data_IF_814407628864
#
_entry.id   IF_814407628864
#
_cell.length_a   1.000
_cell.length_b   1.000
_cell.length_c   1.000
_cell.angle_alpha   90.00
_cell.angle_beta   90.00
_cell.angle_gamma   90.00
#
_symmetry.space_group_name_H-M   'P 1'
#
loop_
_entity.id
_entity.type
_entity.pdbx_description
1 polymer ?
#
# COMPACT_ATOMS: atom_id res chain seq x y z
N UNK A 1 -20.19 55.59 28.70
CA UNK A 1 -20.58 54.43 29.74
C UNK A 1 -21.69 53.20 28.49
N UNK A 2 -20.79 52.41 28.15
CA UNK A 2 -19.89 51.58 28.58
C UNK A 2 -18.98 50.63 27.40
N UNK A 3 -18.20 51.02 26.80
CA UNK A 3 -17.17 49.72 26.54
C UNK A 3 -16.82 48.79 26.78
N UNK A 4 -16.11 48.10 26.09
CA UNK A 4 -15.54 46.45 26.62
C UNK A 4 -16.33 45.49 26.50
N UNK A 5 -16.02 44.72 25.48
CA UNK A 5 -15.82 43.32 25.83
C UNK A 5 -15.61 42.42 24.28
N UNK A 6 -14.67 42.65 23.21
CA UNK A 6 -14.69 42.03 22.29
C UNK A 6 -13.23 41.70 22.61
N UNK A 7 -12.61 41.48 23.00
CA UNK A 7 -11.42 41.04 22.93
C UNK A 7 -11.08 39.77 23.77
N UNK A 8 -11.95 38.91 23.91
CA UNK A 8 -11.44 37.46 24.51
C UNK A 8 -12.28 36.30 23.72
N UNK A 9 -11.50 36.45 22.50
CA UNK A 9 -12.00 34.93 21.53
C UNK A 9 -10.42 34.58 21.17
N UNK A 10 -9.85 34.99 21.09
CA UNK A 10 -8.65 34.31 20.38
C UNK A 10 -7.52 33.40 21.93
N UNK A 11 -8.10 32.76 22.48
CA UNK A 11 -8.02 31.18 22.79
C UNK A 11 -7.11 30.37 22.25
N UNK A 12 -5.58 30.64 21.96
CA UNK A 12 -4.59 30.23 20.65
C UNK A 12 -4.71 29.01 20.23
N UNK A 13 -5.30 28.66 19.16
CA UNK A 13 -5.52 28.23 17.91
C UNK A 13 -4.05 27.52 17.57
N UNK A 14 -3.47 26.66 18.43
CA UNK A 14 -2.40 25.43 17.88
C UNK A 14 -2.38 26.10 16.79
N UNK A 15 -1.21 26.51 15.44
CA UNK A 15 -0.81 26.60 14.24
C UNK A 15 -0.68 25.31 13.80
N UNK A 16 -0.93 24.78 12.77
CA UNK A 16 -0.77 23.33 12.18
C UNK A 16 0.47 23.66 11.23
N UNK A 17 1.63 22.43 11.66
CA UNK A 17 2.87 22.92 10.97
C UNK A 17 3.00 21.95 9.71
N UNK A 18 2.90 22.18 8.55
CA UNK A 18 2.59 21.13 7.19
C UNK A 18 3.93 21.14 6.62
N UNK A 19 4.19 19.56 6.50
CA UNK A 19 5.78 19.88 5.74
C UNK A 19 4.99 19.01 4.13
N UNK A 20 5.49 19.44 2.96
CA UNK A 20 5.42 19.16 1.48
C UNK A 20 6.25 18.30 0.76
N UNK A 21 5.46 17.16 0.47
CA UNK A 21 6.43 16.57 -0.89
C UNK A 21 6.19 16.36 -1.93
N UNK A 22 6.42 16.57 -3.04
CA UNK A 22 5.91 15.91 -4.44
C UNK A 22 6.92 16.80 -5.00
N UNK A 23 7.40 16.31 -6.27
CA UNK A 23 8.56 16.46 -6.98
C UNK A 23 7.81 17.35 -8.07
N UNK A 24 6.64 17.14 -7.98
CA UNK A 24 5.91 18.43 -9.35
C UNK A 24 5.96 19.94 -8.74
N UNK A 25 6.87 20.88 -9.08
CA UNK A 25 7.65 21.97 -9.04
C UNK A 25 6.23 22.82 -8.79
N UNK A 26 5.46 23.16 -9.47
CA UNK A 26 4.33 23.80 -9.79
C UNK A 26 3.10 23.30 -8.82
N UNK A 27 2.62 21.86 -8.62
CA UNK A 27 2.07 21.44 -7.90
C UNK A 27 2.18 21.75 -5.86
N UNK A 28 3.59 21.45 -6.02
CA UNK A 28 3.97 21.88 -4.42
C UNK A 28 3.99 23.18 -3.97
N UNK A 29 4.20 24.34 -5.39
CA UNK A 29 4.33 25.31 -5.07
C UNK A 29 2.96 26.46 -4.69
N UNK A 30 2.06 25.23 -5.22
CA UNK A 30 0.34 25.77 -5.47
C UNK A 30 -0.32 25.39 -4.54
N UNK A 31 -0.11 24.02 -3.70
CA UNK A 31 -0.29 23.67 -2.36
C UNK A 31 0.18 24.99 -1.49
N UNK A 32 1.49 24.35 -1.39
CA UNK A 32 1.73 25.97 -0.24
C UNK A 32 1.55 27.12 -0.18
N UNK A 33 0.88 27.49 -1.24
CA UNK A 33 0.18 28.33 -1.34
C UNK A 33 -0.97 28.96 -1.15
N UNK A 34 -1.49 27.24 -0.82
CA UNK A 34 -3.24 27.53 -0.35
C UNK A 34 -3.27 27.11 0.77
N UNK A 35 -2.02 26.44 1.13
CA UNK A 35 -2.29 26.39 2.48
C UNK A 35 -1.99 27.15 3.66
N UNK A 36 -0.60 28.10 2.94
CA UNK A 36 -0.05 29.37 3.52
C UNK A 36 -1.39 30.73 3.49
N UNK A 37 -2.62 30.34 2.75
CA UNK A 37 -3.55 31.24 3.02
C UNK A 37 -3.95 31.28 4.19
N UNK A 38 -3.91 30.32 4.94
CA UNK A 38 -4.53 29.87 5.76
C UNK A 38 -4.34 30.20 7.55
N UNK A 39 -4.81 30.98 8.40
CA UNK A 39 -4.12 31.92 9.35
C UNK A 39 -4.19 30.67 10.81
N UNK A 40 -4.24 29.61 10.30
CA UNK A 40 -4.09 28.66 11.13
C UNK A 40 -3.15 27.42 11.08
N UNK A 41 -2.77 27.43 9.58
CA UNK A 41 -1.55 26.11 8.66
C UNK A 41 -0.79 27.12 8.12
N UNK A 42 1.00 26.57 9.09
CA UNK A 42 2.20 27.14 8.13
C UNK A 42 3.05 25.81 7.49
N UNK A 43 3.28 25.96 6.74
CA UNK A 43 4.05 24.98 5.97
C UNK A 43 5.56 25.79 6.28
N UNK A 44 6.30 24.46 7.45
CA UNK A 44 7.52 24.13 7.80
C UNK A 44 8.34 23.83 6.96
N UNK A 45 8.19 23.17 5.80
CA UNK A 45 9.84 22.59 4.94
C UNK A 45 8.75 21.76 3.36
N UNK A 46 9.76 21.72 2.76
CA UNK A 46 9.02 21.33 1.64
C UNK A 46 10.79 20.29 1.02
N UNK A 47 9.98 19.34 0.26
CA UNK A 47 10.77 18.45 -0.50
C UNK A 47 10.35 17.86 -1.93
N UNK A 48 11.35 17.46 -2.88
CA UNK A 48 11.13 17.16 -4.38
C UNK A 48 11.17 15.41 -4.76
N UNK A 49 11.83 14.80 -3.50
CA UNK A 49 12.65 13.29 -3.32
C UNK A 49 11.96 13.02 -2.10
N UNK A 50 12.21 11.63 -2.19
CA UNK A 50 11.92 10.89 -0.70
C UNK A 50 13.11 11.12 0.03
N UNK A 51 14.45 11.30 -0.52
CA UNK A 51 15.43 11.16 0.35
C UNK A 51 15.61 11.99 1.19
N UNK A 52 15.00 13.32 0.15
CA UNK A 52 15.21 15.02 1.10
C UNK A 52 13.88 15.35 2.29
N UNK A 53 12.94 14.58 1.71
CA UNK A 53 11.34 14.14 3.12
C UNK A 53 12.27 14.20 3.70
N UNK A 54 12.39 12.35 4.07
CA UNK A 54 13.31 11.83 5.15
C UNK A 54 14.49 12.60 5.73
N UNK A 55 15.40 13.52 5.53
CA UNK A 55 16.26 13.95 6.12
C UNK A 55 15.62 15.32 6.54
N UNK A 56 14.48 15.76 6.23
CA UNK A 56 13.57 16.92 6.64
C UNK A 56 13.03 17.20 7.85
N UNK A 57 12.25 16.06 7.28
CA UNK A 57 10.97 16.08 8.42
C UNK A 57 11.22 16.05 9.79
N UNK A 58 11.94 15.08 10.21
CA UNK A 58 12.55 14.91 11.75
C UNK A 58 12.93 16.34 11.94
N UNK A 59 13.84 17.21 11.40
CA UNK A 59 14.79 18.71 12.03
C UNK A 59 12.88 19.40 11.96
N UNK A 60 12.50 19.57 11.45
CA UNK A 60 10.78 20.88 10.88
C UNK A 60 10.30 20.24 11.89
N UNK A 61 10.09 18.89 12.62
CA UNK A 61 9.18 18.38 13.25
C UNK A 61 7.49 18.97 13.22
N UNK A 62 7.27 18.93 11.52
CA UNK A 62 5.59 19.13 11.36
C UNK A 62 4.69 18.80 12.22
N UNK A 63 4.15 18.92 12.15
CA UNK A 63 2.10 17.84 12.83
C UNK A 63 1.82 17.34 12.00
N UNK A 64 1.89 17.25 10.77
CA UNK A 64 1.22 16.76 9.23
C UNK A 64 2.25 17.29 8.01
N UNK A 65 2.82 15.76 7.39
CA UNK A 65 2.90 15.47 6.24
C UNK A 65 2.33 15.14 4.80
N UNK A 66 2.11 16.25 4.20
CA UNK A 66 1.40 15.43 3.07
C UNK A 66 2.73 15.27 2.22
N UNK A 67 2.63 14.10 1.35
CA UNK A 67 3.23 13.46 0.74
C UNK A 67 2.70 12.74 -0.62
N UNK A 68 3.31 13.12 -1.49
CA UNK A 68 3.04 12.79 -3.15
C UNK A 68 3.27 10.58 -3.21
N UNK A 69 2.81 10.17 -3.64
CA UNK A 69 2.92 8.84 -3.85
C UNK A 69 4.26 8.37 -4.71
N UNK A 70 4.20 9.07 -5.62
CA UNK A 70 4.92 8.82 -6.72
C UNK A 70 6.30 9.95 -6.63
N UNK A 71 7.19 9.40 -6.69
CA UNK A 71 8.43 10.11 -6.45
C UNK A 71 10.18 9.73 -7.44
N UNK A 72 10.73 10.61 -7.42
CA UNK A 72 11.59 10.29 -8.63
C UNK A 72 12.79 9.51 -8.21
N UNK A 73 12.94 9.39 -7.26
CA UNK A 73 14.05 8.23 -6.17
C UNK A 73 13.10 7.57 -5.11
N UNK A 74 11.56 6.99 -5.32
CA UNK A 74 10.99 6.39 -4.83
C UNK A 74 9.64 6.29 -4.71
N UNK A 75 9.66 6.31 -3.33
CA UNK A 75 7.92 6.44 -3.40
C UNK A 75 7.04 7.18 -1.72
N UNK A 76 6.20 7.76 -1.77
CA UNK A 76 5.95 8.13 -0.55
C UNK A 76 5.69 7.83 0.67
N UNK A 77 5.25 6.36 0.11
CA UNK A 77 4.47 5.26 0.90
C UNK A 77 5.85 5.10 1.90
N UNK A 78 6.45 4.56 1.21
CA UNK A 78 7.81 4.34 1.55
C UNK A 78 8.19 4.94 2.87
N UNK A 79 8.47 6.40 2.24
CA UNK A 79 8.95 7.39 3.31
C UNK A 79 7.08 7.64 3.80
N UNK A 80 6.40 7.51 3.86
CA UNK A 80 5.45 7.54 5.22
C UNK A 80 6.05 6.41 6.45
N UNK A 81 6.22 5.26 5.44
CA UNK A 81 6.31 4.23 6.61
C UNK A 81 7.58 4.59 7.56
N UNK A 82 8.49 5.07 6.88
CA UNK A 82 10.01 5.48 7.84
C UNK A 82 9.97 6.57 8.45
N UNK A 83 9.24 7.33 8.08
CA UNK A 83 9.19 8.59 8.81
C UNK A 83 7.80 7.91 10.43
N UNK A 84 7.22 7.85 10.11
CA UNK A 84 5.92 6.82 10.93
C UNK A 84 6.70 5.98 11.87
N UNK A 85 7.91 5.34 11.52
CA UNK A 85 8.46 4.48 12.59
C UNK A 85 9.20 5.46 13.68
N UNK A 86 9.95 6.43 13.03
CA UNK A 86 10.64 7.48 13.75
C UNK A 86 9.86 8.25 14.57
N UNK A 87 8.82 8.59 14.20
CA UNK A 87 7.98 10.17 14.85
C UNK A 87 6.61 9.35 14.59
N UNK A 88 6.13 8.37 15.83
CA UNK A 88 4.57 7.85 15.64
C UNK A 88 3.45 8.30 15.71
N UNK A 89 3.42 9.71 15.80
CA UNK A 89 2.64 10.82 16.52
C UNK A 89 2.13 11.39 14.94
N UNK A 90 3.27 11.69 13.97
CA UNK A 90 3.06 12.59 13.08
C UNK A 90 1.82 12.22 12.09
N UNK A 91 0.72 12.40 11.83
CA UNK A 91 0.47 12.36 10.51
C UNK A 91 0.90 12.61 9.34
N UNK A 92 0.30 11.57 8.85
CA UNK A 92 1.06 11.55 7.22
C UNK A 92 -1.00 11.26 6.41
N UNK A 93 -0.11 12.26 5.59
CA UNK A 93 -1.75 12.80 4.76
C UNK A 93 -1.32 12.31 3.31
N UNK A 94 -1.22 11.13 2.52
CA UNK A 94 -1.08 10.77 1.06
C UNK A 94 -1.90 11.51 -0.47
N UNK A 95 -1.09 12.41 -1.14
CA UNK A 95 -1.34 13.26 -2.12
C UNK A 95 -1.29 12.57 -3.42
N UNK A 96 -2.20 12.15 -4.47
CA UNK A 96 -2.20 11.03 -5.70
C UNK A 96 -2.50 11.83 -6.49
N UNK A 97 -2.26 11.68 -7.83
CA UNK A 97 -3.09 11.98 -9.32
C UNK A 97 -3.75 10.82 -9.58
N UNK A 98 -3.88 9.81 -9.24
CA UNK A 98 -4.60 8.93 -9.60
C UNK A 98 -5.63 8.07 -8.04
N UNK A 99 -6.36 7.39 -8.69
CA UNK A 99 -7.34 6.64 -7.88
C UNK A 99 -6.50 5.16 -7.67
N UNK A 100 -5.52 4.59 -7.51
CA UNK A 100 -4.77 3.93 -7.35
C UNK A 100 -5.34 2.92 -6.12
N UNK A 101 -6.11 1.83 -5.89
CA UNK A 101 -6.79 0.99 -5.15
C UNK A 101 -5.21 0.09 -4.53
N UNK A 102 -4.06 0.12 -5.15
CA UNK A 102 -3.14 -0.47 -4.68
C UNK A 102 -2.18 0.44 -3.60
N UNK A 103 -1.90 1.35 -4.30
CA UNK A 103 -1.44 2.70 -3.91
C UNK A 103 -1.85 2.76 -2.37
N UNK A 104 -3.39 3.32 -2.50
CA UNK A 104 -4.30 3.26 -1.60
C UNK A 104 -4.31 2.57 -0.51
N UNK A 105 -4.25 1.35 -0.63
CA UNK A 105 -3.56 0.23 0.29
C UNK A 105 -2.25 0.26 1.38
N UNK A 106 -1.54 0.41 0.18
CA UNK A 106 -0.09 0.64 0.64
C UNK A 106 0.11 1.81 1.74
N UNK A 107 -0.49 2.50 1.59
CA UNK A 107 -0.62 4.04 2.41
C UNK A 107 -1.35 4.09 3.77
N UNK A 108 -2.63 2.70 3.78
CA UNK A 108 -2.69 2.65 5.17
C UNK A 108 -2.22 1.54 5.86
N UNK A 109 -1.31 0.79 4.88
CA UNK A 109 -0.33 -0.34 5.76
C UNK A 109 0.79 -0.23 6.53
N UNK A 110 1.54 1.43 5.60
CA UNK A 110 2.23 2.39 6.34
C UNK A 110 1.85 3.03 6.95
N UNK A 111 0.58 3.35 7.75
CA UNK A 111 -0.19 4.03 8.98
C UNK A 111 -0.36 5.29 8.41
N UNK A 112 -0.77 5.40 7.33
CA UNK A 112 -1.25 7.20 6.91
C UNK A 112 -2.24 7.66 7.46
N UNK A 113 -2.46 8.20 7.69
CA UNK A 113 -3.80 9.25 8.19
C UNK A 113 -4.76 9.23 7.29
N UNK A 114 -4.58 9.70 6.23
CA UNK A 114 -5.37 10.14 4.98
C UNK A 114 -4.98 9.79 3.33
N UNK A 115 -5.54 9.53 2.79
CA UNK A 115 -5.59 9.76 1.36
C UNK A 115 -6.33 10.79 0.22
N UNK A 116 -5.86 11.24 -0.80
CA UNK A 116 -6.28 12.49 -0.86
C UNK A 116 -5.67 12.73 -2.36
N UNK A 117 -7.10 12.70 -3.73
CA UNK A 117 -6.61 12.81 -5.25
C UNK A 117 -6.00 14.25 -5.41
N UNK A 118 -4.78 14.60 -5.61
CA UNK A 118 -4.73 16.47 -6.36
C UNK A 118 -5.88 17.07 -6.98
N UNK A 119 -6.86 15.86 -7.59
CA UNK A 119 -8.21 16.89 -8.42
C UNK A 119 -8.91 17.39 -7.84
N UNK A 120 -8.98 17.40 -6.06
CA UNK A 120 -9.64 17.80 -4.78
C UNK A 120 -9.76 19.36 -5.23
N UNK A 121 -10.68 20.10 -4.48
CA UNK A 121 -10.67 21.05 -4.29
C UNK A 121 -9.80 22.01 -3.21
N UNK A 122 -9.06 22.88 -3.34
CA UNK A 122 -8.75 23.16 -2.84
C UNK A 122 -9.31 23.53 -0.89
N UNK A 123 -10.48 23.75 -0.59
CA UNK A 123 -11.03 23.74 0.42
C UNK A 123 -11.11 22.35 1.20
N UNK A 124 -10.86 21.35 0.10
CA UNK A 124 -11.03 20.00 0.79
C UNK A 124 -9.92 19.87 1.18
N UNK A 125 -8.41 19.66 0.53
CA UNK A 125 -7.48 19.90 1.00
C UNK A 125 -6.60 20.70 2.72
N UNK A 126 -7.57 21.61 2.56
CA UNK A 126 -6.80 22.43 4.09
C UNK A 126 -8.19 21.91 5.00
N UNK A 127 -9.32 20.92 4.91
CA UNK A 127 -10.23 20.56 5.26
C UNK A 127 -9.47 19.03 6.29
N UNK A 128 -8.72 18.39 4.72
CA UNK A 128 -8.15 17.50 5.21
C UNK A 128 -7.13 17.02 6.40
N UNK A 129 -6.32 18.37 5.67
CA UNK A 129 -4.98 18.58 6.52
C UNK A 129 -5.76 18.78 8.29
N UNK A 130 -6.60 19.70 8.06
CA UNK A 130 -6.86 20.19 9.67
C UNK A 130 -7.80 19.03 10.51
N UNK A 131 -8.18 17.69 9.93
CA UNK A 131 -8.71 16.24 10.34
C UNK A 131 -7.55 15.94 10.92
N UNK A 132 -6.14 15.14 9.80
CA UNK A 132 -5.58 14.24 10.47
C UNK A 132 -4.66 15.29 11.51
N UNK A 133 -4.83 16.65 11.18
CA UNK A 133 -4.07 17.35 12.20
C UNK A 133 -4.80 17.36 13.84
N UNK A 134 -6.02 16.55 14.08
CA UNK A 134 -6.60 16.49 14.70
C UNK A 134 -6.84 15.20 15.39
N UNK A 135 -5.42 14.25 15.10
CA UNK A 135 -5.71 12.68 15.11
C UNK A 135 -7.04 12.30 14.60
N UNK A 136 -7.50 12.70 13.40
CA UNK A 136 -8.79 11.68 13.02
C UNK A 136 -8.24 11.09 11.62
N UNK A 137 -8.62 10.10 11.25
CA UNK A 137 -8.43 9.52 10.17
C UNK A 137 -9.55 9.67 9.06
N UNK A 138 -9.11 10.52 8.12
CA UNK A 138 -9.85 10.40 6.74
C UNK A 138 -10.27 8.90 6.02
N UNK A 139 -9.32 7.74 6.40
CA UNK A 139 -9.83 6.75 5.79
C UNK A 139 -10.58 6.00 6.53
N UNK A 140 -12.21 5.91 6.07
CA UNK A 140 -13.44 5.80 6.57
C UNK A 140 -13.25 4.10 6.81
N UNK A 141 -13.78 3.72 7.83
CA UNK A 141 -13.61 2.48 8.55
C UNK A 141 -14.17 1.44 7.51
N UNK A 142 -15.45 1.45 6.33
CA UNK A 142 -16.23 0.67 5.42
C UNK A 142 -15.12 1.05 4.50
N UNK A 143 -14.74 1.47 3.78
CA UNK A 143 -13.88 1.49 2.69
C UNK A 143 -12.62 0.20 2.91
N UNK A 144 -12.09 0.98 4.46
CA UNK A 144 -10.65 -0.04 4.80
C UNK A 144 -11.29 -1.51 5.17
N UNK A 145 -12.55 -1.82 5.61
CA UNK A 145 -13.01 -3.06 5.70
C UNK A 145 -12.85 -3.72 4.69
N UNK A 146 -13.85 -3.15 3.49
CA UNK A 146 -13.96 -3.59 2.13
C UNK A 146 -12.27 -3.80 1.64
N UNK A 147 -11.86 -2.63 1.63
CA UNK A 147 -10.10 -3.23 1.36
C UNK A 147 -9.44 -5.14 1.82
N UNK A 148 -9.44 -4.61 3.72
CA UNK A 148 -8.78 -5.96 4.05
C UNK A 148 -9.84 -7.02 3.68
N UNK A 149 -11.28 -6.81 3.17
CA UNK A 149 -11.82 -7.74 2.76
C UNK A 149 -11.46 -8.32 1.19
N UNK A 150 -10.90 -7.47 0.13
CA UNK A 150 -10.37 -7.61 -1.02
C UNK A 150 -8.72 -8.35 -1.06
N UNK A 151 -8.44 -7.49 -0.06
CA UNK A 151 -6.58 -8.20 0.44
C UNK A 151 -7.00 -9.94 0.71
N UNK A 152 -7.94 -10.05 1.72
CA UNK A 152 -8.09 -11.93 2.08
C UNK A 152 -8.37 -12.57 1.07
N UNK A 153 -9.16 -11.92 0.17
CA UNK A 153 -9.68 -12.45 -0.98
C UNK A 153 -8.56 -12.36 -2.59
N UNK A 154 -7.70 -11.41 -2.37
CA UNK A 154 -6.37 -11.22 -3.28
C UNK A 154 -5.26 -12.35 -2.80
N UNK A 155 -4.90 -12.19 -1.53
CA UNK A 155 -4.17 -13.40 -1.10
C UNK A 155 -4.33 -14.73 -0.79
N UNK A 156 -5.78 -15.08 -1.04
CA UNK A 156 -6.62 -16.52 -1.29
C UNK A 156 -6.11 -16.65 -2.61
N UNK A 157 -6.42 -15.37 -3.88
CA UNK A 157 -6.36 -15.89 -5.06
C UNK A 157 -4.41 -16.13 -5.07
N UNK A 158 -3.72 -15.51 -4.08
CA UNK A 158 -2.11 -15.65 -4.38
C UNK A 158 -1.66 -16.93 -4.42
N UNK A 159 -2.03 -18.04 -3.66
CA UNK A 159 -2.06 -19.26 -3.79
C UNK A 159 -3.47 -20.40 -4.30
N UNK A 160 -2.85 -20.61 -5.40
CA UNK A 160 -4.00 -21.55 -6.44
C UNK A 160 -3.69 -22.89 -5.84
N UNK A 161 -2.68 -22.93 -4.80
CA UNK A 161 -2.49 -24.40 -4.26
C UNK A 161 -3.35 -24.74 -3.55
N UNK A 162 -3.96 -23.41 -2.95
CA UNK A 162 -4.53 -23.34 -1.11
C UNK A 162 -5.17 -24.87 -1.13
N UNK A 163 -5.61 -25.44 -2.12
CA UNK A 163 -6.58 -26.36 -2.07
C UNK A 163 -6.02 -27.48 -1.91
N UNK A 164 -4.40 -27.42 -2.25
CA UNK A 164 -3.69 -28.88 -2.62
C UNK A 164 -3.03 -29.97 -0.99
N UNK A 165 -3.53 -31.14 -1.18
CA UNK A 165 -2.75 -31.66 -0.25
C UNK A 165 -0.76 -31.53 -0.82
N UNK A 166 -0.26 -31.61 0.43
CA UNK A 166 1.52 -31.52 0.01
C UNK A 166 1.61 -32.62 -0.98
N UNK A 167 0.93 -34.33 -0.51
CA UNK A 167 1.55 -34.90 -1.79
C UNK A 167 0.72 -34.54 -3.27
N UNK A 168 -0.81 -33.75 -3.22
CA UNK A 168 -0.79 -32.96 -4.82
C UNK A 168 0.26 -32.25 -5.28
N UNK A 169 0.74 -31.23 -4.31
CA UNK A 169 1.67 -30.60 -4.62
C UNK A 169 2.61 -30.86 -5.37
N UNK A 170 3.22 -31.76 -4.84
CA UNK A 170 4.64 -32.63 -5.17
C UNK A 170 4.65 -33.06 -6.38
N UNK A 171 3.20 -34.11 -6.75
CA UNK A 171 2.80 -34.53 -7.73
C UNK A 171 2.25 -33.27 -8.97
N UNK A 172 1.72 -32.41 -8.81
CA UNK A 172 2.07 -31.18 -9.64
C UNK A 172 3.53 -30.46 -10.08
N UNK A 173 4.25 -29.80 -9.17
CA UNK A 173 5.61 -29.84 -9.51
C UNK A 173 6.03 -30.87 -10.46
N UNK A 174 5.94 -32.33 -10.14
CA UNK A 174 7.13 -33.31 -11.02
C UNK A 174 6.12 -33.60 -12.63
N UNK A 175 4.47 -32.70 -12.77
CA UNK A 175 4.24 -32.12 -13.81
C UNK A 175 4.86 -31.24 -14.28
N UNK A 176 4.94 -30.15 -13.96
CA UNK A 176 5.88 -29.07 -14.26
C UNK A 176 6.89 -29.80 -14.95
N UNK A 177 7.69 -30.48 -14.26
CA UNK A 177 8.99 -31.09 -14.94
C UNK A 177 8.79 -32.15 -16.10
N UNK A 178 7.62 -32.40 -16.23
CA UNK A 178 7.20 -32.83 -18.03
C UNK A 178 7.56 -34.34 -17.55
N UNK A 179 7.57 -34.97 -16.23
CA UNK A 179 7.35 -36.72 -15.93
C UNK A 179 5.90 -37.21 -16.40
N UNK A 180 6.17 -38.58 -16.85
CA UNK A 180 4.53 -39.42 -17.18
C UNK A 180 4.23 -39.32 -16.10
N UNK A 181 2.60 -40.18 -16.13
CA UNK A 181 2.25 -40.61 -14.46
C UNK A 181 3.27 -42.13 -13.88
N UNK A 182 3.91 -42.70 -14.83
CA UNK A 182 4.74 -43.67 -15.03
C UNK A 182 5.60 -43.41 -13.99
N UNK A 183 6.66 -42.06 -14.39
CA UNK A 183 7.48 -41.48 -13.55
C UNK A 183 7.47 -40.90 -12.11
N UNK A 184 6.45 -40.35 -12.54
CA UNK A 184 5.67 -39.61 -11.06
C UNK A 184 5.76 -41.08 -9.84
N UNK A 185 4.95 -42.19 -10.58
CA UNK A 185 4.92 -43.24 -9.72
C UNK A 185 6.02 -43.84 -9.08
N UNK A 186 6.70 -43.64 -10.05
CA UNK A 186 8.54 -44.73 -9.46
C UNK A 186 9.07 -43.49 -8.91
N UNK A 187 9.24 -41.98 -9.00
CA UNK A 187 9.25 -41.28 -8.16
C UNK A 187 8.78 -41.17 -7.10
N UNK A 188 7.64 -41.56 -6.63
CA UNK A 188 6.89 -41.47 -5.36
C UNK A 188 6.57 -42.64 -4.65
N UNK A 189 7.05 -43.50 -5.07
CA UNK A 189 6.73 -45.16 -4.97
C UNK A 189 5.39 -45.41 -4.78
N UNK A 190 4.61 -45.27 -5.85
CA UNK A 190 3.16 -44.91 -6.07
C UNK A 190 2.91 -46.11 -7.26
N UNK A 191 1.66 -46.58 -7.31
CA UNK A 191 1.11 -47.14 -8.54
C UNK A 191 0.68 -45.92 -9.40
N UNK A 192 0.88 -46.56 -10.55
CA UNK A 192 0.58 -45.85 -11.91
C UNK A 192 -1.05 -44.92 -11.73
N UNK A 193 -2.19 -46.23 -11.30
CA UNK A 193 -3.57 -46.04 -10.94
C UNK A 193 -3.54 -44.80 -9.98
N UNK A 194 -2.33 -44.91 -8.87
CA UNK A 194 -2.78 -43.83 -7.94
C UNK A 194 -2.62 -42.79 -8.45
N UNK A 195 -1.20 -42.08 -9.30
CA UNK A 195 -1.04 -41.28 -9.72
C UNK A 195 -1.85 -40.46 -10.22
N UNK A 196 -2.85 -41.26 -11.11
CA UNK A 196 -3.31 -41.10 -11.83
C UNK A 196 -4.78 -40.37 -10.96
N UNK A 197 -4.97 -40.84 -10.08
CA UNK A 197 -6.29 -40.54 -8.96
C UNK A 197 -6.16 -38.91 -8.09
N UNK A 198 -4.77 -38.99 -8.18
CA UNK A 198 -3.88 -37.50 -7.30
C UNK A 198 -4.25 -36.51 -8.63
N UNK A 199 -3.61 -36.58 -10.00
CA UNK A 199 -4.07 -35.96 -10.97
C UNK A 199 -5.24 -35.29 -11.56
N UNK A 200 -6.64 -36.37 -11.00
CA UNK A 200 -8.18 -36.20 -11.16
C UNK A 200 -8.65 -35.24 -10.08
N UNK A 201 -8.37 -35.53 -9.30
CA UNK A 201 -8.24 -34.47 -8.00
C UNK A 201 -7.90 -33.37 -8.16
N UNK A 202 -6.35 -33.05 -8.09
CA UNK A 202 -5.30 -31.90 -8.74
C UNK A 202 -6.35 -31.15 -9.95
N UNK A 203 -6.91 -31.91 -10.64
CA UNK A 203 -7.66 -31.35 -11.84
C UNK A 203 -8.98 -30.50 -11.69
N UNK A 204 -9.56 -31.48 -10.64
CA UNK A 204 -10.77 -31.37 -10.17
C UNK A 204 -10.66 -29.46 -9.66
N UNK A 205 -9.52 -29.79 -8.09
CA UNK A 205 -9.49 -28.58 -6.99
C UNK A 205 -9.23 -27.12 -8.00
N UNK A 206 -8.48 -27.15 -8.92
CA UNK A 206 -7.81 -26.01 -9.46
C UNK A 206 -8.28 -25.98 -11.12
N UNK A 207 -9.96 -26.32 -11.00
CA UNK A 207 -10.85 -26.30 -12.06
C UNK A 207 -10.00 -26.02 -13.45
N UNK A 208 -9.31 -27.50 -13.45
CA UNK A 208 -8.13 -27.76 -15.07
C UNK A 208 -8.87 -29.02 -15.58
N UNK A 209 -8.58 -28.78 -16.95
CA UNK A 209 -8.92 -29.99 -17.86
C UNK A 209 -8.34 -30.63 -18.35
N UNK A 210 -7.14 -29.89 -18.83
CA UNK A 210 -5.48 -30.49 -19.46
C UNK A 210 -4.25 -30.67 -18.55
N UNK A 211 -3.36 -31.85 -19.09
CA UNK A 211 -2.48 -31.59 -18.12
C UNK A 211 -1.65 -30.57 -18.64
N UNK A 212 -1.42 -29.99 -20.15
CA UNK A 212 -0.68 -28.47 -20.23
C UNK A 212 -1.34 -27.79 -19.27
N UNK A 213 -2.14 -27.43 -19.15
CA UNK A 213 -2.82 -26.20 -17.45
C UNK A 213 -1.99 -26.40 -16.75
N UNK A 214 -1.96 -28.06 -15.99
CA UNK A 214 -1.41 -27.70 -14.92
C UNK A 214 0.36 -27.63 -15.03
N UNK A 215 0.99 -28.19 -16.46
CA UNK A 215 2.21 -27.84 -16.23
C UNK A 215 2.55 -26.61 -16.78
N UNK A 216 1.65 -25.84 -17.00
CA UNK A 216 2.23 -24.11 -17.21
C UNK A 216 2.13 -23.60 -15.74
N UNK A 217 0.84 -23.51 -15.18
CA UNK A 217 0.91 -23.18 -13.64
C UNK A 217 1.97 -23.38 -12.92
N UNK A 218 2.24 -24.58 -12.70
CA UNK A 218 3.62 -25.16 -11.91
C UNK A 218 4.73 -24.44 -12.54
N UNK A 219 5.11 -24.42 -13.71
CA UNK A 219 6.18 -23.34 -14.21
C UNK A 219 6.15 -21.92 -13.85
N UNK A 220 5.01 -21.37 -13.98
CA UNK A 220 4.77 -20.28 -13.94
C UNK A 220 5.28 -20.08 -12.18
N UNK A 221 4.45 -20.78 -11.61
CA UNK A 221 4.57 -20.72 -9.87
C UNK A 221 6.32 -20.96 -9.62
N UNK A 222 7.08 -21.82 -10.53
CA UNK A 222 8.45 -22.20 -10.25
C UNK A 222 9.14 -20.83 -10.71
N UNK A 223 8.66 -20.01 -11.98
CA UNK A 223 9.06 -18.42 -12.02
C UNK A 223 9.54 -17.40 -11.02
N UNK A 224 8.13 -17.16 -10.43
CA UNK A 224 7.49 -16.41 -9.69
C UNK A 224 8.69 -16.65 -8.29
N UNK A 225 8.48 -17.95 -7.75
CA UNK A 225 9.66 -17.64 -6.60
C UNK A 225 10.58 -18.42 -6.72
N UNK A 226 11.68 -17.77 -8.24
CA UNK A 226 12.72 -17.94 -8.50
C UNK A 226 12.72 -16.12 -8.05
N UNK A 227 12.12 -15.02 -8.93
CA UNK A 227 11.88 -14.32 -8.70
C UNK A 227 11.89 -13.24 -7.75
N UNK A 228 11.22 -13.75 -6.15
CA UNK A 228 11.28 -13.37 -5.27
C UNK A 228 12.77 -13.63 -4.34
N UNK A 229 13.52 -14.88 -4.80
CA UNK A 229 14.44 -15.16 -4.15
C UNK A 229 15.67 -14.02 -4.30
N UNK A 230 15.71 -13.69 -5.72
CA UNK A 230 16.55 -12.87 -6.39
C UNK A 230 16.49 -11.64 -6.01
N UNK A 231 15.58 -11.03 -5.24
CA UNK A 231 15.10 -9.28 -4.78
C UNK A 231 15.64 -9.00 -3.01
N UNK A 232 16.06 -10.08 -2.75
CA UNK A 232 16.57 -10.26 -0.99
C UNK A 232 18.37 -10.54 -1.23
N UNK A 233 19.09 -10.10 -2.32
CA UNK A 233 21.10 -10.54 -2.57
C UNK A 233 20.85 -9.05 -2.76
#
# INVERSE_FOLDING_TARGET
MTGSDDQNATRGRKTIRVFLTDDHEVVRRGVAALLSAEDDIEVVGEAGTAEHALARIPAARPDVAVLDVRLPDGDGVSVCREIRSQMPELACLMLTSFDDEDALFQAVMAGASGYVLKQIHGSDLVGAVRTVASGQSLLDPRSTARMLQRIRARQEKKDPLKGLTEQERHILELIGEGLTNRQIGERLFLAEKTVKNYISSIFTKLGMSRRTQAAALAAQLKADAQKERGHHE
#
